data_IF_863830874166
#
_entry.id   IF_863830874166
#
_cell.length_a   1.000
_cell.length_b   1.000
_cell.length_c   1.000
_cell.angle_alpha   90.00
_cell.angle_beta   90.00
_cell.angle_gamma   90.00
#
_symmetry.space_group_name_H-M   'P 1'
#
loop_
_entity.id
_entity.type
_entity.pdbx_description
1 polymer ?
2 water ?
#
# COMPACT_ATOMS: atom_id res chain seq x y z
N UNK A 1 -1.61 4.60 21.85
CA UNK A 1 -2.15 5.39 20.69
C UNK A 1 -2.90 4.44 19.73
N UNK A 2 -3.13 4.92 18.50
CA UNK A 2 -3.64 4.08 17.40
C UNK A 2 -2.47 3.23 16.88
N UNK A 3 -2.73 1.95 16.58
CA UNK A 3 -1.71 1.04 16.04
C UNK A 3 -2.35 -0.25 15.54
N UNK A 4 -1.81 -0.75 14.41
CA UNK A 4 -2.06 -2.09 13.91
C UNK A 4 -0.94 -3.00 14.40
N UNK A 5 -1.25 -3.93 15.30
CA UNK A 5 -0.27 -4.85 15.79
C UNK A 5 -0.31 -6.18 14.99
N UNK A 6 0.66 -6.37 14.09
CA UNK A 6 0.72 -7.54 13.21
C UNK A 6 1.42 -8.72 13.92
N UNK A 7 1.10 -9.94 13.49
CA UNK A 7 1.77 -11.11 13.98
C UNK A 7 1.58 -12.27 12.99
N UNK A 8 2.45 -13.27 13.05
CA UNK A 8 2.39 -14.40 12.14
C UNK A 8 3.58 -14.44 11.23
N UNK A 9 3.57 -15.40 10.30
CA UNK A 9 4.60 -15.54 9.26
C UNK A 9 5.55 -16.69 9.56
N UNK A 10 6.75 -16.66 8.94
CA UNK A 10 7.82 -17.62 9.13
C UNK A 10 8.20 -18.33 7.84
N UNK A 11 8.97 -19.42 8.00
CA UNK A 11 9.47 -20.34 6.96
C UNK A 11 8.43 -21.44 6.73
N UNK A 12 8.09 -21.70 5.48
CA UNK A 12 7.13 -22.79 5.18
C UNK A 12 7.51 -23.47 3.87
N UNK A 13 6.98 -24.67 3.64
CA UNK A 13 7.25 -25.46 2.43
C UNK A 13 6.18 -25.21 1.38
N UNK A 14 6.52 -25.34 0.07
CA UNK A 14 5.52 -25.32 -1.00
C UNK A 14 4.40 -26.33 -0.70
N UNK A 15 3.17 -25.94 -1.04
CA UNK A 15 1.96 -26.67 -0.70
C UNK A 15 1.42 -26.26 0.65
N UNK A 16 2.24 -25.64 1.50
CA UNK A 16 1.90 -25.38 2.92
C UNK A 16 0.90 -24.23 3.09
N UNK A 17 0.59 -23.91 4.36
CA UNK A 17 -0.36 -22.84 4.71
C UNK A 17 0.12 -22.02 5.92
N UNK A 18 -0.35 -20.78 6.00
CA UNK A 18 0.01 -19.84 7.07
C UNK A 18 -1.13 -18.83 7.29
N UNK A 19 -1.27 -18.30 8.50
CA UNK A 19 -2.30 -17.32 8.85
C UNK A 19 -1.62 -16.08 9.45
N UNK A 20 -1.73 -14.91 8.79
CA UNK A 20 -1.31 -13.65 9.40
C UNK A 20 -2.47 -13.08 10.18
N UNK A 21 -2.17 -12.23 11.15
CA UNK A 21 -3.20 -11.56 11.90
C UNK A 21 -2.74 -10.15 12.24
N UNK A 22 -3.72 -9.29 12.48
CA UNK A 22 -3.57 -7.92 12.67
C UNK A 22 -4.60 -7.49 13.73
N UNK A 23 -4.11 -7.09 14.90
CA UNK A 23 -4.96 -6.60 15.98
C UNK A 23 -4.92 -5.07 16.02
N UNK A 24 -6.07 -4.41 15.82
CA UNK A 24 -6.17 -2.93 15.99
C UNK A 24 -6.52 -2.57 17.44
N UNK A 25 -5.87 -1.54 17.98
CA UNK A 25 -6.30 -0.82 19.21
C UNK A 25 -6.35 0.69 18.92
N UNK A 26 -7.23 1.42 19.61
CA UNK A 26 -7.32 2.91 19.49
C UNK A 26 -8.20 3.34 18.32
N UNK A 27 -8.84 2.36 17.66
CA UNK A 27 -10.01 2.44 16.77
C UNK A 27 -11.08 3.43 17.29
N UNK A 28 -11.59 4.31 16.42
CA UNK A 28 -12.72 5.14 16.76
C UNK A 28 -13.91 4.96 15.81
N UNK A 29 -13.81 3.99 14.88
CA UNK A 29 -14.91 3.64 13.95
C UNK A 29 -15.07 2.12 13.83
N UNK A 30 -16.26 1.70 13.39
CA UNK A 30 -16.56 0.30 13.22
C UNK A 30 -16.38 -0.13 11.76
N UNK A 31 -15.58 -1.18 11.54
CA UNK A 31 -15.51 -1.84 10.26
C UNK A 31 -15.06 -0.88 9.15
N UNK A 32 -14.01 -0.09 9.41
CA UNK A 32 -13.25 0.66 8.40
C UNK A 32 -12.58 -0.30 7.40
N UNK A 33 -12.34 0.16 6.18
CA UNK A 33 -11.83 -0.69 5.09
C UNK A 33 -10.41 -1.13 5.45
N UNK A 34 -10.11 -2.42 5.29
CA UNK A 34 -8.79 -2.95 5.61
C UNK A 34 -8.24 -3.82 4.47
N UNK A 35 -6.93 -4.10 4.47
CA UNK A 35 -6.45 -5.05 3.48
C UNK A 35 -5.05 -5.54 3.78
N UNK A 36 -4.50 -6.31 2.83
CA UNK A 36 -3.14 -6.77 2.91
C UNK A 36 -2.37 -6.39 1.65
N UNK A 37 -1.12 -5.94 1.86
CA UNK A 37 -0.19 -5.67 0.80
C UNK A 37 1.05 -6.54 1.00
N UNK A 38 1.73 -6.87 -0.10
CA UNK A 38 2.99 -7.56 0.00
C UNK A 38 4.04 -6.94 -0.92
N UNK A 39 5.30 -7.25 -0.58
CA UNK A 39 6.42 -6.83 -1.36
C UNK A 39 7.39 -8.00 -1.50
N UNK A 40 7.44 -8.58 -2.71
CA UNK A 40 8.43 -9.65 -3.08
C UNK A 40 9.85 -9.08 -3.03
N UNK A 41 10.91 -9.86 -2.71
CA UNK A 41 12.26 -9.31 -2.61
C UNK A 41 12.72 -8.69 -3.96
N UNK A 42 13.27 -7.47 -3.87
CA UNK A 42 13.65 -6.63 -5.02
C UNK A 42 12.51 -6.37 -6.00
N UNK A 43 11.30 -6.12 -5.47
CA UNK A 43 10.10 -5.84 -6.27
C UNK A 43 9.27 -4.74 -5.59
N UNK A 44 8.19 -4.34 -6.25
CA UNK A 44 7.32 -3.24 -5.81
C UNK A 44 6.16 -3.70 -4.94
N UNK A 45 5.56 -2.77 -4.18
CA UNK A 45 4.40 -3.06 -3.37
C UNK A 45 3.28 -3.57 -4.27
N UNK A 46 2.57 -4.59 -3.80
CA UNK A 46 1.53 -5.29 -4.51
C UNK A 46 0.34 -5.45 -3.55
N UNK A 47 -0.83 -4.95 -3.96
CA UNK A 47 -2.07 -5.20 -3.25
C UNK A 47 -2.45 -6.67 -3.39
N UNK A 48 -2.90 -7.27 -2.28
CA UNK A 48 -3.18 -8.67 -2.21
C UNK A 48 -4.68 -8.94 -2.03
N UNK A 49 -5.28 -8.33 -0.99
CA UNK A 49 -6.71 -8.42 -0.78
C UNK A 49 -7.24 -7.21 0.01
N UNK A 50 -8.56 -7.00 -0.11
CA UNK A 50 -9.29 -6.01 0.63
C UNK A 50 -10.57 -6.61 1.24
N UNK A 51 -11.04 -5.98 2.31
CA UNK A 51 -12.33 -6.34 2.87
C UNK A 51 -13.01 -5.05 3.27
N UNK A 52 -14.33 -4.99 3.03
CA UNK A 52 -15.08 -3.77 3.25
C UNK A 52 -16.54 -4.14 3.58
N UNK A 53 -17.13 -3.34 4.47
CA UNK A 53 -18.46 -3.42 4.92
C UNK A 53 -18.58 -4.28 6.17
N UNK A 54 -19.73 -4.16 6.88
CA UNK A 54 -20.06 -5.05 8.01
C UNK A 54 -20.29 -6.51 7.58
N UNK A 55 -20.70 -6.68 6.32
CA UNK A 55 -20.86 -7.93 5.56
C UNK A 55 -19.50 -8.64 5.39
N UNK A 56 -18.44 -7.84 5.22
CA UNK A 56 -17.11 -8.38 4.99
C UNK A 56 -16.97 -8.92 3.58
N UNK A 57 -17.45 -8.15 2.60
CA UNK A 57 -17.15 -8.37 1.17
C UNK A 57 -15.64 -8.27 0.91
N UNK A 58 -15.21 -9.04 -0.09
CA UNK A 58 -13.80 -9.27 -0.36
C UNK A 58 -13.48 -9.04 -1.85
N UNK A 59 -12.21 -8.65 -2.10
CA UNK A 59 -11.60 -8.59 -3.39
C UNK A 59 -10.19 -9.17 -3.28
N UNK A 60 -9.67 -9.73 -4.38
CA UNK A 60 -8.39 -10.43 -4.37
C UNK A 60 -7.67 -10.25 -5.71
N UNK A 61 -6.35 -10.01 -5.65
CA UNK A 61 -5.53 -9.99 -6.86
C UNK A 61 -5.59 -11.37 -7.52
N UNK A 62 -5.48 -11.39 -8.84
CA UNK A 62 -5.47 -12.62 -9.66
C UNK A 62 -4.45 -13.65 -9.14
N UNK A 63 -3.24 -13.19 -8.77
CA UNK A 63 -2.08 -14.08 -8.31
C UNK A 63 -2.45 -15.03 -7.16
N UNK A 64 -3.36 -14.59 -6.28
CA UNK A 64 -3.67 -15.24 -5.03
C UNK A 64 -5.12 -15.72 -4.99
N UNK A 65 -5.93 -15.36 -5.99
CA UNK A 65 -7.36 -15.73 -5.94
C UNK A 65 -7.44 -17.26 -5.89
N UNK A 66 -8.31 -17.79 -5.01
CA UNK A 66 -8.48 -19.19 -4.86
C UNK A 66 -7.69 -19.77 -3.69
N UNK A 67 -6.55 -19.15 -3.35
CA UNK A 67 -5.62 -19.73 -2.33
C UNK A 67 -5.68 -18.97 -0.99
N UNK A 68 -5.92 -17.66 -1.05
CA UNK A 68 -5.85 -16.80 0.12
C UNK A 68 -7.25 -16.36 0.50
N UNK A 69 -7.57 -16.33 1.79
CA UNK A 69 -8.84 -15.76 2.24
C UNK A 69 -8.57 -14.68 3.29
N UNK A 70 -9.05 -13.47 2.99
CA UNK A 70 -9.13 -12.41 3.96
C UNK A 70 -10.42 -12.59 4.77
N UNK A 71 -10.32 -12.33 6.08
CA UNK A 71 -11.46 -12.25 6.98
C UNK A 71 -11.18 -11.30 8.13
N UNK A 72 -12.20 -11.03 8.92
CA UNK A 72 -12.02 -10.22 10.12
C UNK A 72 -13.21 -10.43 11.07
N UNK A 73 -12.94 -10.22 12.36
CA UNK A 73 -13.90 -10.18 13.42
C UNK A 73 -14.00 -8.72 13.92
N UNK A 74 -15.07 -8.00 13.56
CA UNK A 74 -15.21 -6.54 13.86
C UNK A 74 -15.40 -6.30 15.37
N UNK A 75 -15.91 -7.33 16.08
CA UNK A 75 -16.03 -7.37 17.54
C UNK A 75 -14.66 -7.20 18.18
N UNK A 76 -13.75 -8.13 17.87
CA UNK A 76 -12.44 -8.21 18.54
C UNK A 76 -11.41 -7.30 17.82
N UNK A 77 -11.86 -6.50 16.84
CA UNK A 77 -11.05 -5.64 15.97
C UNK A 77 -9.78 -6.36 15.49
N UNK A 78 -9.96 -7.54 14.88
CA UNK A 78 -8.83 -8.29 14.34
C UNK A 78 -9.04 -8.62 12.86
N UNK A 79 -7.94 -8.62 12.12
CA UNK A 79 -7.89 -8.84 10.66
C UNK A 79 -7.06 -10.11 10.44
N UNK A 80 -7.50 -10.98 9.53
CA UNK A 80 -6.79 -12.25 9.26
C UNK A 80 -6.47 -12.40 7.75
N UNK A 81 -5.36 -13.08 7.47
CA UNK A 81 -5.07 -13.57 6.10
C UNK A 81 -4.62 -15.05 6.13
N UNK A 82 -5.49 -15.93 5.64
CA UNK A 82 -5.24 -17.35 5.53
C UNK A 82 -4.61 -17.60 4.16
N UNK A 83 -3.38 -18.08 4.15
CA UNK A 83 -2.68 -18.29 2.90
C UNK A 83 -2.51 -19.80 2.72
N UNK A 84 -3.10 -20.34 1.64
CA UNK A 84 -3.06 -21.80 1.31
C UNK A 84 -2.24 -22.02 0.04
N UNK A 85 -1.81 -23.28 -0.21
CA UNK A 85 -1.12 -23.69 -1.47
C UNK A 85 0.02 -22.73 -1.88
N UNK A 86 0.89 -22.42 -0.91
CA UNK A 86 1.87 -21.39 -1.10
C UNK A 86 2.91 -21.86 -2.13
N UNK A 87 3.31 -20.94 -3.02
CA UNK A 87 4.39 -21.12 -3.95
C UNK A 87 5.49 -20.12 -3.63
N UNK A 88 6.66 -20.35 -4.24
CA UNK A 88 7.85 -19.56 -4.04
C UNK A 88 7.62 -18.08 -4.42
N UNK A 89 6.73 -17.84 -5.39
CA UNK A 89 6.23 -16.50 -5.83
C UNK A 89 5.64 -15.70 -4.64
N UNK A 90 5.09 -16.42 -3.65
CA UNK A 90 4.42 -15.81 -2.52
C UNK A 90 5.43 -15.33 -1.46
N UNK A 91 6.71 -15.64 -1.66
CA UNK A 91 7.74 -15.15 -0.77
C UNK A 91 7.79 -13.61 -0.80
N UNK A 92 7.58 -12.97 0.35
CA UNK A 92 7.48 -11.50 0.46
C UNK A 92 7.31 -11.06 1.91
N UNK A 93 7.51 -9.76 2.15
CA UNK A 93 7.01 -9.11 3.39
C UNK A 93 5.53 -8.76 3.19
N UNK A 94 4.69 -9.15 4.15
CA UNK A 94 3.28 -8.87 4.11
C UNK A 94 2.92 -7.81 5.16
N UNK A 95 2.17 -6.79 4.75
CA UNK A 95 1.72 -5.72 5.63
C UNK A 95 0.18 -5.67 5.68
N UNK A 96 -0.39 -5.42 6.86
CA UNK A 96 -1.79 -5.06 6.97
C UNK A 96 -1.94 -3.54 6.91
N UNK A 97 -3.11 -3.11 6.46
CA UNK A 97 -3.38 -1.69 6.33
C UNK A 97 -4.85 -1.35 6.62
N UNK A 98 -5.08 -0.13 7.12
CA UNK A 98 -6.44 0.34 7.42
C UNK A 98 -6.64 1.73 6.79
N UNK A 99 -7.83 1.97 6.23
CA UNK A 99 -8.20 3.28 5.68
C UNK A 99 -8.52 4.23 6.83
N UNK A 100 -7.83 5.38 6.88
CA UNK A 100 -8.07 6.50 7.82
C UNK A 100 -9.24 7.38 7.38
N UNK A 101 -10.08 7.74 8.36
CA UNK A 101 -11.24 8.60 8.21
C UNK A 101 -10.80 9.99 7.75
N UNK A 102 -9.77 10.56 8.38
CA UNK A 102 -9.25 11.90 8.04
C UNK A 102 -8.78 12.03 6.58
N UNK A 103 -8.02 11.05 6.07
CA UNK A 103 -7.46 11.15 4.71
C UNK A 103 -8.32 10.44 3.65
N UNK A 104 -9.11 9.44 4.04
CA UNK A 104 -9.76 8.59 3.02
C UNK A 104 -8.82 7.52 2.46
N UNK A 105 -7.55 7.52 2.90
CA UNK A 105 -6.54 6.66 2.29
C UNK A 105 -5.91 5.72 3.32
N UNK A 106 -5.28 4.66 2.82
CA UNK A 106 -4.68 3.67 3.74
C UNK A 106 -3.44 4.27 4.39
N UNK A 107 -3.60 4.71 5.64
CA UNK A 107 -2.51 5.42 6.30
C UNK A 107 -2.12 4.80 7.66
N UNK A 108 -2.64 3.61 7.98
CA UNK A 108 -2.22 2.88 9.18
C UNK A 108 -1.76 1.50 8.71
N UNK A 109 -0.56 1.11 9.15
CA UNK A 109 0.18 -0.03 8.63
C UNK A 109 0.82 -0.82 9.78
N UNK A 110 0.70 -2.15 9.70
CA UNK A 110 1.51 -3.09 10.48
C UNK A 110 2.97 -3.05 10.06
N UNK A 111 3.86 -3.50 10.95
CA UNK A 111 5.31 -3.33 10.71
C UNK A 111 5.78 -4.32 9.65
N UNK A 112 4.95 -5.33 9.33
CA UNK A 112 5.26 -6.30 8.29
C UNK A 112 6.07 -7.49 8.80
N UNK A 113 5.83 -8.65 8.20
CA UNK A 113 6.44 -9.89 8.61
C UNK A 113 6.83 -10.62 7.33
N UNK A 114 8.00 -11.27 7.36
CA UNK A 114 8.56 -11.98 6.21
C UNK A 114 7.89 -13.37 6.16
N UNK A 115 7.42 -13.77 4.98
CA UNK A 115 6.96 -15.11 4.70
C UNK A 115 7.94 -15.70 3.68
N UNK A 116 8.54 -16.85 3.99
CA UNK A 116 9.51 -17.47 3.05
C UNK A 116 9.00 -18.83 2.60
N UNK A 117 8.89 -19.05 1.29
CA UNK A 117 8.45 -20.38 0.80
C UNK A 117 9.64 -21.13 0.14
N UNK A 118 10.21 -22.16 0.78
CA UNK A 118 11.43 -22.93 0.30
C UNK A 118 11.12 -23.76 -0.96
N UNK A 131 -20.09 -9.77 -11.67
CA UNK A 131 -19.61 -8.40 -11.32
C UNK A 131 -20.32 -7.32 -12.13
N UNK A 132 -19.95 -6.04 -11.90
CA UNK A 132 -20.62 -4.85 -12.47
C UNK A 132 -20.18 -4.46 -13.89
N UNK A 133 -19.15 -5.14 -14.44
CA UNK A 133 -18.55 -4.82 -15.75
C UNK A 133 -17.59 -3.66 -15.65
N UNK A 134 -16.86 -3.62 -14.53
CA UNK A 134 -15.96 -2.52 -14.18
C UNK A 134 -14.64 -2.66 -14.94
N UNK A 135 -13.90 -1.54 -14.94
CA UNK A 135 -12.57 -1.38 -15.51
C UNK A 135 -11.53 -1.32 -14.38
N UNK A 136 -10.42 -2.04 -14.56
CA UNK A 136 -9.22 -1.97 -13.70
C UNK A 136 -8.39 -0.73 -14.08
N UNK A 137 -7.87 -0.03 -13.08
CA UNK A 137 -7.06 1.16 -13.27
C UNK A 137 -5.59 0.80 -13.06
N UNK A 138 -4.77 1.07 -14.08
CA UNK A 138 -3.30 0.84 -14.02
C UNK A 138 -2.56 2.17 -13.88
N UNK A 139 -1.43 2.13 -13.18
CA UNK A 139 -0.63 3.26 -12.84
C UNK A 139 0.77 3.06 -13.41
N UNK A 140 1.25 3.99 -14.24
CA UNK A 140 2.62 4.01 -14.73
C UNK A 140 3.35 5.23 -14.14
N UNK A 141 4.50 4.98 -13.54
CA UNK A 141 5.30 5.96 -12.79
C UNK A 141 6.57 6.20 -13.59
N UNK A 142 7.09 7.42 -13.49
CA UNK A 142 8.28 7.83 -14.24
C UNK A 142 9.05 8.85 -13.42
N UNK A 143 10.38 8.72 -13.34
CA UNK A 143 11.17 7.63 -13.88
C UNK A 143 11.24 6.43 -12.90
N UNK A 144 11.90 5.35 -13.33
CA UNK A 144 12.14 4.18 -12.50
C UNK A 144 13.07 4.53 -11.36
N UNK A 145 14.20 5.16 -11.71
CA UNK A 145 15.19 5.59 -10.72
C UNK A 145 15.79 6.91 -11.15
N UNK A 146 16.26 7.65 -10.17
CA UNK A 146 17.03 8.81 -10.43
C UNK A 146 18.08 8.98 -9.33
N UNK A 147 19.12 9.74 -9.64
CA UNK A 147 20.17 10.02 -8.67
C UNK A 147 20.36 11.53 -8.54
N UNK A 148 20.29 12.04 -7.32
CA UNK A 148 20.32 13.46 -7.08
C UNK A 148 21.13 13.76 -5.80
N UNK A 149 21.07 15.02 -5.33
CA UNK A 149 21.93 15.53 -4.25
C UNK A 149 21.08 16.29 -3.22
N UNK A 150 21.62 16.43 -2.01
CA UNK A 150 20.93 17.28 -1.03
C UNK A 150 20.76 18.67 -1.66
N UNK A 151 19.56 19.23 -1.51
CA UNK A 151 19.22 20.52 -2.05
C UNK A 151 18.67 20.45 -3.47
N UNK A 152 18.81 19.31 -4.15
CA UNK A 152 18.24 19.15 -5.51
C UNK A 152 16.70 19.14 -5.42
N UNK A 153 16.06 19.67 -6.46
CA UNK A 153 14.64 19.50 -6.70
C UNK A 153 14.44 18.20 -7.51
N UNK A 154 13.40 17.44 -7.12
CA UNK A 154 13.06 16.16 -7.71
C UNK A 154 11.60 16.17 -8.12
N UNK A 155 11.30 15.73 -9.34
CA UNK A 155 9.90 15.48 -9.69
C UNK A 155 9.72 14.04 -10.23
N UNK A 156 8.57 13.47 -9.85
CA UNK A 156 8.16 12.12 -10.23
C UNK A 156 6.74 12.19 -10.81
N UNK A 157 6.54 11.41 -11.88
CA UNK A 157 5.35 11.43 -12.69
C UNK A 157 4.55 10.15 -12.43
N UNK A 158 3.22 10.28 -12.53
CA UNK A 158 2.34 9.14 -12.44
C UNK A 158 1.24 9.36 -13.49
N UNK A 159 1.04 8.34 -14.32
CA UNK A 159 0.04 8.28 -15.37
C UNK A 159 -0.95 7.15 -14.99
N UNK A 160 -2.21 7.50 -14.78
CA UNK A 160 -3.27 6.48 -14.56
C UNK A 160 -3.91 6.14 -15.92
N UNK A 161 -4.35 4.89 -16.05
CA UNK A 161 -4.87 4.43 -17.33
C UNK A 161 -6.32 4.92 -17.54
N UNK A 162 -6.88 5.69 -16.59
CA UNK A 162 -8.23 6.10 -16.71
C UNK A 162 -8.36 7.37 -15.89
N UNK A 163 -9.21 8.32 -16.28
CA UNK A 163 -9.31 9.52 -15.47
C UNK A 163 -9.95 9.19 -14.11
N UNK A 164 -9.22 9.50 -13.04
CA UNK A 164 -9.64 9.18 -11.68
C UNK A 164 -9.64 10.44 -10.84
N UNK A 165 -9.80 11.57 -11.52
CA UNK A 165 -10.10 12.76 -10.82
C UNK A 165 -8.88 13.09 -9.93
N UNK A 166 -9.10 13.47 -8.66
CA UNK A 166 -8.09 13.79 -7.67
C UNK A 166 -7.80 12.61 -6.71
N UNK A 167 -8.16 11.37 -7.10
CA UNK A 167 -8.11 10.23 -6.18
C UNK A 167 -6.79 9.49 -6.35
N UNK A 168 -5.71 10.17 -6.00
CA UNK A 168 -4.40 9.59 -6.17
C UNK A 168 -3.53 9.92 -4.95
N UNK A 169 -2.84 8.90 -4.46
CA UNK A 169 -2.11 9.00 -3.23
C UNK A 169 -0.62 8.77 -3.51
N UNK A 170 0.25 9.44 -2.74
CA UNK A 170 1.68 9.21 -2.83
C UNK A 170 2.22 8.65 -1.52
N UNK A 171 3.11 7.67 -1.63
CA UNK A 171 3.74 7.00 -0.50
C UNK A 171 5.28 6.97 -0.64
N UNK A 172 5.93 7.10 0.51
CA UNK A 172 7.35 6.88 0.70
C UNK A 172 7.56 5.54 1.39
N UNK A 173 8.47 4.73 0.87
CA UNK A 173 8.89 3.55 1.56
C UNK A 173 10.42 3.48 1.65
N UNK A 174 10.94 3.39 2.88
CA UNK A 174 12.33 3.04 3.17
C UNK A 174 12.48 1.53 3.23
N UNK A 175 13.63 0.96 2.83
CA UNK A 175 13.74 -0.50 2.67
C UNK A 175 13.45 -1.30 3.96
N UNK A 176 12.65 -2.37 3.81
CA UNK A 176 12.15 -3.21 4.90
C UNK A 176 10.86 -2.70 5.55
N UNK A 177 10.70 -1.37 5.67
CA UNK A 177 9.71 -0.72 6.52
C UNK A 177 8.40 -0.53 5.76
N UNK A 178 7.35 -0.29 6.54
CA UNK A 178 6.02 -0.04 6.04
C UNK A 178 5.99 1.26 5.26
N UNK A 179 5.22 1.31 4.16
CA UNK A 179 5.05 2.57 3.44
C UNK A 179 4.36 3.62 4.32
N UNK A 180 4.68 4.88 4.03
CA UNK A 180 4.20 6.04 4.75
C UNK A 180 3.47 6.95 3.76
N UNK A 181 2.26 7.40 4.12
CA UNK A 181 1.48 8.25 3.24
C UNK A 181 2.00 9.68 3.34
N UNK A 182 2.34 10.28 2.18
CA UNK A 182 2.80 11.67 2.15
C UNK A 182 1.67 12.58 1.67
N UNK A 183 1.07 12.25 0.54
CA UNK A 183 0.01 13.05 -0.07
C UNK A 183 -1.22 12.15 -0.30
N UNK A 184 -2.40 12.64 0.11
CA UNK A 184 -3.68 12.07 -0.31
C UNK A 184 -4.46 13.10 -1.13
N UNK A 185 -5.36 12.59 -1.99
CA UNK A 185 -6.23 13.41 -2.79
C UNK A 185 -5.44 14.30 -3.73
N UNK A 186 -4.35 13.74 -4.27
CA UNK A 186 -3.55 14.33 -5.32
C UNK A 186 -2.69 15.48 -4.80
N UNK A 187 -3.13 16.18 -3.74
CA UNK A 187 -2.49 17.46 -3.34
C UNK A 187 -2.61 17.78 -1.84
N UNK A 188 -3.26 16.96 -1.02
CA UNK A 188 -3.41 17.26 0.41
C UNK A 188 -2.26 16.56 1.15
N UNK A 189 -1.50 17.37 1.88
CA UNK A 189 -0.34 16.95 2.57
C UNK A 189 -0.76 16.28 3.90
N UNK A 190 -0.25 15.08 4.12
CA UNK A 190 -0.54 14.33 5.33
C UNK A 190 0.09 15.02 6.54
N UNK A 191 -0.59 14.88 7.68
CA UNK A 191 -0.24 15.54 8.92
C UNK A 191 1.08 15.00 9.47
N UNK A 192 1.96 15.91 9.87
CA UNK A 192 3.28 15.60 10.41
C UNK A 192 4.31 15.28 9.33
N UNK A 193 4.02 15.69 8.09
CA UNK A 193 4.83 15.43 6.87
C UNK A 193 5.41 16.75 6.38
N UNK A 194 6.75 16.88 6.29
CA UNK A 194 7.37 18.15 5.92
C UNK A 194 6.76 18.73 4.63
N UNK A 195 6.73 20.06 4.52
CA UNK A 195 6.05 20.74 3.41
C UNK A 195 6.99 20.97 2.20
N UNK A 196 8.20 20.40 2.20
CA UNK A 196 8.95 20.33 0.97
C UNK A 196 8.29 19.34 -0.02
N UNK A 197 7.54 18.35 0.49
CA UNK A 197 6.82 17.38 -0.34
C UNK A 197 5.51 17.99 -0.81
N UNK A 198 5.21 17.90 -2.12
CA UNK A 198 3.98 18.48 -2.68
C UNK A 198 3.55 17.75 -3.95
N UNK A 199 2.23 17.66 -4.14
CA UNK A 199 1.65 16.84 -5.18
C UNK A 199 0.74 17.67 -6.03
N UNK A 200 0.65 17.35 -7.31
CA UNK A 200 -0.26 18.04 -8.17
C UNK A 200 -0.85 17.09 -9.22
N UNK A 201 -1.84 17.63 -9.92
CA UNK A 201 -2.42 17.02 -11.07
C UNK A 201 -3.84 16.61 -10.80
N UNK A 202 -4.40 16.00 -11.84
CA UNK A 202 -5.76 15.63 -11.88
C UNK A 202 -5.98 14.79 -13.13
N UNK A 203 -7.13 14.16 -13.23
CA UNK A 203 -7.42 13.32 -14.36
C UNK A 203 -6.50 12.12 -14.38
N UNK A 204 -5.61 12.07 -15.39
CA UNK A 204 -4.75 10.93 -15.57
C UNK A 204 -3.26 11.25 -15.28
N UNK A 205 -2.86 12.52 -15.07
CA UNK A 205 -1.40 12.85 -15.06
C UNK A 205 -1.09 13.66 -13.81
N UNK A 206 -0.20 13.11 -12.98
CA UNK A 206 0.08 13.63 -11.64
C UNK A 206 1.59 13.66 -11.37
N UNK A 207 1.95 14.49 -10.39
CA UNK A 207 3.32 14.86 -10.14
C UNK A 207 3.55 15.02 -8.65
N UNK A 208 4.58 14.34 -8.13
CA UNK A 208 5.09 14.59 -6.79
C UNK A 208 6.38 15.36 -6.94
N UNK A 209 6.45 16.48 -6.23
CA UNK A 209 7.59 17.34 -6.21
C UNK A 209 8.20 17.31 -4.81
N UNK A 210 9.53 17.15 -4.75
CA UNK A 210 10.33 17.43 -3.52
C UNK A 210 11.21 18.67 -3.82
N UNK A 211 10.93 19.79 -3.14
CA UNK A 211 11.55 21.10 -3.45
C UNK A 211 13.03 21.10 -3.05
N UNK A 212 13.37 20.66 -1.84
CA UNK A 212 14.78 20.60 -1.41
C UNK A 212 15.09 19.26 -0.74
N UNK A 213 15.81 18.40 -1.47
CA UNK A 213 15.99 17.03 -1.08
C UNK A 213 16.89 16.99 0.17
N UNK A 214 16.52 16.16 1.15
CA UNK A 214 17.25 16.09 2.45
C UNK A 214 17.76 14.67 2.68
N UNK A 215 18.75 14.46 3.55
CA UNK A 215 19.37 13.14 3.65
C UNK A 215 18.31 12.05 3.85
N UNK A 216 17.31 12.35 4.69
CA UNK A 216 16.27 11.41 5.12
C UNK A 216 15.30 11.04 3.97
N UNK A 217 15.30 11.79 2.85
CA UNK A 217 14.37 11.65 1.74
C UNK A 217 14.81 10.63 0.67
N UNK A 218 16.05 10.12 0.74
CA UNK A 218 16.45 9.00 -0.14
C UNK A 218 15.68 7.72 0.24
N UNK A 219 14.90 7.20 -0.73
CA UNK A 219 13.90 6.13 -0.51
C UNK A 219 13.27 5.78 -1.85
N UNK A 220 12.21 4.95 -1.81
CA UNK A 220 11.36 4.65 -2.97
C UNK A 220 9.97 5.28 -2.77
N UNK A 221 9.50 5.94 -3.82
CA UNK A 221 8.26 6.71 -3.83
C UNK A 221 7.28 5.99 -4.77
N UNK A 222 6.02 5.84 -4.32
CA UNK A 222 4.97 5.08 -5.11
C UNK A 222 3.68 5.92 -5.22
N UNK A 223 3.08 5.94 -6.40
CA UNK A 223 1.72 6.38 -6.50
C UNK A 223 0.78 5.19 -6.29
N UNK A 224 -0.43 5.52 -5.85
CA UNK A 224 -1.39 4.52 -5.46
C UNK A 224 -2.77 5.14 -5.54
N UNK A 225 -3.77 4.36 -5.94
CA UNK A 225 -5.20 4.67 -5.76
C UNK A 225 -5.91 3.57 -4.94
N UNK A 226 -6.82 4.06 -4.07
CA UNK A 226 -7.51 3.42 -2.96
C UNK A 226 -9.05 3.43 -3.13
N UNK A 227 -9.53 3.96 -4.26
CA UNK A 227 -10.93 4.32 -4.42
C UNK A 227 -11.67 3.29 -5.28
N UNK A 228 -10.96 2.63 -6.20
CA UNK A 228 -11.54 1.81 -7.27
C UNK A 228 -10.90 0.42 -7.26
N UNK A 229 -11.65 -0.60 -6.91
CA UNK A 229 -11.09 -1.94 -6.85
C UNK A 229 -10.89 -2.49 -8.25
N UNK A 230 -9.79 -3.21 -8.46
CA UNK A 230 -8.72 -3.47 -7.49
C UNK A 230 -7.78 -2.27 -7.25
N UNK A 231 -7.41 -2.05 -6.00
CA UNK A 231 -6.40 -1.05 -5.65
C UNK A 231 -5.06 -1.46 -6.25
N UNK A 232 -4.24 -0.45 -6.57
CA UNK A 232 -2.90 -0.69 -7.13
C UNK A 232 -1.96 0.41 -6.67
N UNK A 233 -0.68 0.03 -6.66
CA UNK A 233 0.43 0.94 -6.61
C UNK A 233 1.02 1.02 -8.01
N UNK A 234 1.59 2.16 -8.37
CA UNK A 234 2.56 2.22 -9.47
C UNK A 234 3.80 1.39 -9.17
N UNK A 235 4.75 1.37 -10.12
CA UNK A 235 5.94 0.50 -10.03
C UNK A 235 6.97 1.07 -9.04
N UNK A 236 6.87 2.33 -8.66
CA UNK A 236 7.84 2.90 -7.73
C UNK A 236 8.98 3.64 -8.43
N UNK A 237 9.50 4.65 -7.74
CA UNK A 237 10.59 5.47 -8.23
C UNK A 237 11.65 5.51 -7.13
N UNK A 238 12.81 4.89 -7.39
CA UNK A 238 13.88 4.89 -6.40
C UNK A 238 14.69 6.18 -6.52
N UNK A 239 14.83 6.91 -5.41
CA UNK A 239 15.57 8.19 -5.35
C UNK A 239 16.83 7.95 -4.54
N UNK A 240 17.94 7.70 -5.24
CA UNK A 240 19.19 7.28 -4.61
C UNK A 240 20.21 8.41 -4.72
N UNK A 241 21.25 8.32 -3.90
CA UNK A 241 22.48 9.06 -4.12
C UNK A 241 23.44 8.17 -4.91
#
# INVERSE_FOLDING_TARGET
EVQLLESGGGLVQPGGSLRLSCAASGFRFYAEDMGWVRQAPGKGLEWVSSIYGPSGSTYYADSVKGRFTISRDNSKNTLYLQMNSLRAEDTAVYYCAKRGYGSGAFDYWGQGTLVTVSSGGGGSGGGGSGGGGSTDIQMTQSPSSLSASVGDRVTITCRASQSISSYLNWYQQKPGKAPKLLIYGASNLQSGVPSRFSGSGSGTDFTLTISSLQPEDFATYYCQQDSYLPYTFGQGTKVEIK
#
